data_IF_645313423185
#
_entry.id   IF_645313423185
#
_cell.length_a   1.000
_cell.length_b   1.000
_cell.length_c   1.000
_cell.angle_alpha   90.00
_cell.angle_beta   90.00
_cell.angle_gamma   90.00
#
_symmetry.space_group_name_H-M   'P 1'
#
loop_
_entity.id
_entity.type
_entity.pdbx_description
1 polymer ?
#
# COMPACT_ATOMS: atom_id res chain seq x y z
N UNK A 1 -29.07 46.66 -6.73
CA UNK A 1 -28.81 46.74 -6.08
C UNK A 1 -29.01 46.83 -4.55
N UNK A 2 -28.31 45.88 -3.82
CA UNK A 2 -28.22 45.43 -2.66
C UNK A 2 -27.47 45.09 -1.69
N UNK A 3 -26.68 45.58 -0.78
CA UNK A 3 -25.52 45.53 -0.45
C UNK A 3 -24.70 44.36 0.72
N UNK A 4 -23.78 43.82 0.30
CA UNK A 4 -23.13 43.15 1.39
C UNK A 4 -23.31 42.66 2.53
N UNK A 5 -22.55 41.68 2.88
CA UNK A 5 -22.16 40.81 4.31
C UNK A 5 -22.42 39.67 4.11
N UNK A 6 -21.08 38.94 4.61
CA UNK A 6 -20.23 38.55 5.91
C UNK A 6 -18.99 37.43 5.56
N UNK A 7 -18.09 38.06 5.91
CA UNK A 7 -17.15 36.93 5.98
C UNK A 7 -17.24 35.71 7.00
N UNK A 8 -17.03 34.59 6.38
CA UNK A 8 -17.42 33.56 6.76
C UNK A 8 -15.93 32.55 6.78
N UNK A 9 -15.00 32.72 7.75
CA UNK A 9 -13.75 32.28 7.90
C UNK A 9 -13.91 31.21 8.17
N UNK A 10 -13.93 29.72 7.74
CA UNK A 10 -14.22 28.39 7.81
C UNK A 10 -13.00 28.27 7.63
N UNK A 11 -12.46 28.28 9.04
CA UNK A 11 -11.07 26.90 9.41
C UNK A 11 -11.23 25.86 9.27
N UNK A 12 -11.03 25.10 8.46
CA UNK A 12 -11.41 23.89 7.83
C UNK A 12 -9.99 23.15 8.64
N UNK A 13 -10.17 22.88 10.04
CA UNK A 13 -9.44 22.16 10.49
C UNK A 13 -9.85 20.99 10.05
N UNK A 14 -8.98 20.24 8.87
CA UNK A 14 -8.36 19.17 8.66
C UNK A 14 -8.15 18.83 10.10
N UNK A 15 -8.66 17.64 11.04
CA UNK A 15 -8.43 16.67 11.42
C UNK A 15 -7.88 15.34 10.46
N UNK A 16 -6.57 15.65 9.96
CA UNK A 16 -5.94 14.63 9.83
C UNK A 16 -5.94 13.48 10.73
N UNK A 17 -6.58 12.39 10.89
CA UNK A 17 -6.50 11.17 11.31
C UNK A 17 -5.31 10.68 11.34
N UNK A 18 -5.30 11.28 12.79
CA UNK A 18 -4.03 10.61 13.44
C UNK A 18 -4.29 8.80 13.62
N UNK A 19 -4.27 7.89 12.56
CA UNK A 19 -4.55 6.73 13.23
C UNK A 19 -3.53 6.19 13.99
N UNK A 20 -3.70 6.36 15.20
CA UNK A 20 -2.93 5.77 16.67
C UNK A 20 -4.10 4.97 16.83
N UNK A 21 -4.46 3.69 16.80
CA UNK A 21 -5.66 3.02 17.78
C UNK A 21 -5.33 1.32 17.13
N UNK A 22 -4.59 0.77 17.96
CA UNK A 22 -4.95 -0.68 17.91
C UNK A 22 -4.18 -1.47 16.82
N UNK A 23 -2.58 -2.38 16.98
CA UNK A 23 -2.18 -3.80 16.67
C UNK A 23 -2.44 -3.86 14.84
N UNK A 24 -3.25 -3.38 14.22
CA UNK A 24 -3.26 -3.56 12.81
C UNK A 24 -1.27 -3.68 12.25
N UNK A 25 -0.83 -4.59 11.35
CA UNK A 25 0.93 -4.30 11.36
C UNK A 25 0.40 -3.21 9.95
N UNK A 26 1.37 -2.69 9.46
CA UNK A 26 1.29 -1.76 8.97
C UNK A 26 1.13 -2.52 7.32
N UNK A 27 0.72 -1.33 6.35
CA UNK A 27 -0.51 -2.01 4.98
C UNK A 27 0.73 -2.62 4.30
N UNK A 28 1.51 -1.67 4.20
CA UNK A 28 2.86 -2.82 3.19
C UNK A 28 2.87 -4.16 3.09
N UNK A 29 3.45 -4.58 4.90
CA UNK A 29 2.89 -6.06 5.27
C UNK A 29 1.76 -6.60 4.78
N UNK A 30 0.58 -6.10 5.05
CA UNK A 30 -0.46 -7.17 4.01
C UNK A 30 -0.61 -7.12 3.14
N UNK A 31 -0.08 -6.18 2.21
CA UNK A 31 -0.24 -6.21 0.69
C UNK A 31 1.49 -7.00 0.09
N UNK A 32 1.97 -7.61 0.88
CA UNK A 32 3.46 -7.89 0.46
C UNK A 32 4.44 -6.88 -0.46
N UNK A 33 4.29 -5.68 0.09
CA UNK A 33 4.99 -4.41 -0.50
C UNK A 33 6.15 -4.66 0.23
N UNK A 34 7.31 -4.52 -0.35
CA UNK A 34 8.70 -4.39 0.31
C UNK A 34 9.06 -3.31 0.06
N UNK A 35 9.64 -2.33 1.05
CA UNK A 35 10.47 -0.66 1.02
C UNK A 35 11.60 -1.06 -0.31
N UNK A 36 12.08 -0.44 -1.46
CA UNK A 36 13.04 -0.34 -1.84
C UNK A 36 13.92 1.11 -2.10
N UNK A 37 13.87 1.90 -1.09
CA UNK A 37 14.21 2.88 -1.27
C UNK A 37 15.61 2.88 -0.23
N UNK A 38 16.52 4.03 -0.42
CA UNK A 38 17.89 4.46 0.27
C UNK A 38 17.45 3.99 1.52
N UNK A 39 18.60 3.41 2.44
CA UNK A 39 18.40 3.60 3.76
C UNK A 39 18.46 4.61 4.28
N UNK A 40 17.85 4.74 5.49
CA UNK A 40 17.68 6.31 5.95
C UNK A 40 18.72 6.68 7.38
N UNK A 41 19.53 6.80 7.91
CA UNK A 41 19.91 7.14 9.36
C UNK A 41 18.91 8.03 10.25
N UNK A 42 18.33 7.01 10.90
CA UNK A 42 17.97 7.89 12.16
C UNK A 42 18.67 8.11 13.78
N UNK A 43 20.16 8.09 13.37
CA UNK A 43 20.57 8.26 14.30
C UNK A 43 21.31 7.28 15.65
N UNK A 44 20.91 6.39 15.95
CA UNK A 44 20.92 4.83 16.81
C UNK A 44 20.32 3.94 16.13
N UNK A 45 19.51 3.90 14.52
CA UNK A 45 19.23 3.10 13.78
C UNK A 45 18.83 3.75 12.48
N UNK A 46 18.98 2.32 11.32
CA UNK A 46 18.30 2.65 10.23
C UNK A 46 17.50 1.97 9.62
N UNK A 47 16.52 2.99 8.99
CA UNK A 47 15.38 2.63 8.50
C UNK A 47 15.54 2.49 6.88
N UNK A 48 14.29 1.41 6.15
CA UNK A 48 14.67 1.38 4.80
C UNK A 48 13.51 2.31 4.27
N UNK A 49 13.52 2.77 3.00
CA UNK A 49 12.47 3.72 2.88
C UNK A 49 11.81 3.19 1.33
N UNK A 50 10.82 3.79 1.07
CA UNK A 50 10.30 3.40 -0.42
C UNK A 50 10.77 4.12 -1.24
N UNK A 51 11.09 3.45 -2.94
CA UNK A 51 11.73 4.24 -3.93
C UNK A 51 10.67 4.94 -4.54
N UNK A 52 11.81 6.19 -5.29
CA UNK A 52 10.96 7.32 -5.85
C UNK A 52 9.38 6.57 -6.69
N UNK A 53 9.67 5.39 -7.92
CA UNK A 53 8.74 4.44 -7.79
C UNK A 53 7.68 4.47 -7.39
N UNK A 54 7.99 3.65 -6.41
CA UNK A 54 6.84 3.10 -4.98
C UNK A 54 6.01 4.21 -4.33
N UNK A 55 6.62 5.63 -4.59
CA UNK A 55 6.02 7.09 -4.23
C UNK A 55 5.36 7.00 -4.99
N UNK A 56 5.63 7.18 -6.18
CA UNK A 56 4.64 7.33 -7.00
C UNK A 56 3.09 6.60 -7.60
N UNK A 57 3.72 5.01 -7.66
CA UNK A 57 2.74 4.28 -7.49
C UNK A 57 1.54 4.11 -6.67
N UNK A 58 2.22 4.65 -5.78
CA UNK A 58 1.01 4.10 -4.16
C UNK A 58 0.33 5.93 -4.10
N UNK A 59 1.02 6.82 -4.47
CA UNK A 59 0.92 8.16 -4.07
C UNK A 59 1.44 8.37 -2.31
N UNK A 60 2.56 7.77 -1.91
CA UNK A 60 2.74 7.72 -0.77
C UNK A 60 4.37 8.70 -0.30
N UNK A 61 4.15 8.63 0.82
CA UNK A 61 6.73 9.46 1.13
C UNK A 61 6.96 8.62 1.37
N UNK A 62 8.26 8.90 1.52
CA UNK A 62 9.61 7.67 1.64
C UNK A 62 9.30 7.11 3.02
N UNK A 63 8.02 7.21 3.96
CA UNK A 63 7.73 5.98 5.36
C UNK A 63 7.06 5.80 5.13
N UNK A 64 6.12 5.92 3.76
CA UNK A 64 4.91 5.25 3.13
C UNK A 64 3.35 5.36 3.57
N UNK A 65 3.14 6.95 4.08
CA UNK A 65 2.20 7.57 4.42
C UNK A 65 1.32 8.07 3.21
N UNK A 66 0.28 8.00 3.06
CA UNK A 66 -0.63 8.30 1.66
C UNK A 66 -0.46 9.79 1.58
N UNK A 67 0.31 10.35 0.53
CA UNK A 67 0.36 11.63 0.04
C UNK A 67 -1.21 12.18 -0.20
N UNK A 68 -1.73 11.17 -1.36
CA UNK A 68 -3.11 11.31 -1.74
C UNK A 68 -3.88 10.12 -1.93
N UNK A 69 -4.81 10.25 -0.95
CA UNK A 69 -5.55 9.08 0.05
C UNK A 69 -6.18 8.48 -1.13
N UNK A 70 -6.41 9.21 -2.33
CA UNK A 70 -8.07 8.87 -3.48
C UNK A 70 -7.10 7.56 -4.46
N UNK A 71 -5.84 8.43 -4.64
CA UNK A 71 -4.75 7.31 -5.55
C UNK A 71 -3.97 6.41 -4.69
N UNK A 72 -3.77 6.38 -3.67
CA UNK A 72 -3.68 5.43 -3.11
C UNK A 72 -4.50 4.13 -2.96
N UNK A 73 -5.62 4.60 -2.85
CA UNK A 73 -6.71 3.60 -2.89
C UNK A 73 -6.84 2.77 -4.00
N UNK A 74 -7.08 3.38 -5.40
CA UNK A 74 -6.76 2.93 -6.64
C UNK A 74 -5.56 2.31 -7.06
N UNK A 75 -4.52 2.33 -6.46
CA UNK A 75 -2.96 1.82 -6.12
C UNK A 75 -3.21 0.65 -5.10
N UNK A 76 -4.10 0.53 -4.09
CA UNK A 76 -4.08 -0.94 -3.63
C UNK A 76 -5.12 -1.72 -3.97
N UNK A 77 -6.11 -1.03 -4.70
CA UNK A 77 -7.29 -1.90 -5.51
C UNK A 77 -6.26 -2.93 -7.04
N UNK A 78 -6.01 -1.67 -7.81
CA UNK A 78 -4.72 -2.31 -8.84
C UNK A 78 -3.74 -4.02 -7.99
N UNK A 79 -3.25 -3.41 -7.00
CA UNK A 79 -2.68 -4.73 -6.63
C UNK A 79 -2.83 -5.38 -5.98
N UNK A 80 -4.45 -5.32 -5.11
CA UNK A 80 -4.92 -6.32 -5.42
C UNK A 80 -5.64 -7.18 -6.84
N UNK A 81 -5.89 -6.72 -7.61
CA UNK A 81 -6.54 -7.22 -8.78
C UNK A 81 -5.19 -7.92 -9.57
N UNK A 82 -4.44 -7.51 -9.52
CA UNK A 82 -2.92 -8.24 -9.90
C UNK A 82 -2.87 -9.29 -9.49
N UNK A 83 -2.97 -9.15 -8.10
CA UNK A 83 -2.60 -10.63 -6.98
C UNK A 83 -3.21 -11.69 -7.18
N UNK A 84 -5.03 -11.18 -7.45
CA UNK A 84 -5.81 -12.40 -7.89
C UNK A 84 -5.48 -12.66 -9.24
N UNK A 85 -5.08 -11.95 -10.40
CA UNK A 85 -4.79 -12.73 -11.48
C UNK A 85 -3.69 -13.94 -11.42
N UNK A 86 -2.91 -13.29 -11.05
CA UNK A 86 -1.41 -14.17 -10.19
C UNK A 86 -2.15 -15.21 -9.64
N UNK A 87 -2.82 -15.13 -8.92
CA UNK A 87 -3.24 -16.72 -8.16
C UNK A 87 -3.99 -17.25 -9.24
N UNK A 88 -4.84 -16.73 -9.53
CA UNK A 88 -6.06 -17.82 -10.69
C UNK A 88 -5.04 -18.53 -11.56
N UNK A 89 -3.74 -17.48 -12.34
CA UNK A 89 -3.02 -18.37 -13.32
C UNK A 89 -1.93 -19.40 -12.64
N UNK A 90 -1.68 -19.77 -11.14
CA UNK A 90 -0.95 -19.83 -10.48
C UNK A 90 -1.99 -21.57 -10.06
N UNK A 91 -2.74 -21.15 -9.70
CA UNK A 91 -4.26 -22.73 -9.16
C UNK A 91 -4.41 -23.10 -10.77
N UNK A 92 -4.51 -22.28 -11.91
CA UNK A 92 -4.84 -23.53 -13.58
C UNK A 92 -3.62 -24.31 -13.95
N UNK A 93 -2.43 -23.64 -13.59
CA UNK A 93 -0.96 -24.13 -13.77
C UNK A 93 -0.70 -25.49 -13.47
N UNK A 94 -0.78 -24.94 -11.68
CA UNK A 94 -0.89 -26.21 -11.20
C UNK A 94 -1.75 -27.67 -11.19
N UNK A 95 -3.20 -27.37 -10.88
CA UNK A 95 -4.71 -28.55 -12.01
C UNK A 95 -3.90 -28.69 -13.06
N UNK A 96 -2.91 -28.25 -13.93
CA UNK A 96 -2.63 -29.09 -14.96
C UNK A 96 -1.45 -29.92 -15.08
N UNK A 97 -0.58 -29.77 -13.49
CA UNK A 97 0.45 -30.84 -13.20
C UNK A 97 -0.27 -32.66 -13.34
N UNK A 98 0.17 -33.16 -13.96
CA UNK A 98 0.01 -34.40 -14.32
C UNK A 98 0.75 -35.62 -12.59
N UNK A 99 -0.22 -36.05 -11.79
CA UNK A 99 -0.01 -36.67 -10.82
C UNK A 99 1.34 -37.69 -10.51
N UNK A 100 2.35 -37.18 -10.64
CA UNK A 100 3.28 -37.56 -10.21
C UNK A 100 3.09 -38.96 -9.22
N UNK A 101 2.46 -40.19 -9.51
CA UNK A 101 2.15 -41.22 -8.91
C UNK A 101 4.15 -41.36 -8.16
N UNK A 102 4.00 -41.22 -6.64
CA UNK A 102 5.23 -41.60 -6.50
C UNK A 102 5.49 -43.20 -6.56
N UNK A 103 6.19 -43.50 -7.41
CA UNK A 103 7.02 -45.00 -7.68
C UNK A 103 7.32 -45.29 -6.02
N UNK A 104 6.83 -46.25 -5.47
CA UNK A 104 7.03 -47.30 -4.47
C UNK A 104 7.79 -48.03 -4.92
N UNK A 105 9.07 -48.47 -4.68
CA UNK A 105 10.10 -48.68 -4.66
C UNK A 105 10.41 -49.84 -3.58
N UNK A 106 9.87 -50.81 -3.84
CA UNK A 106 10.00 -52.30 -3.00
C UNK A 106 11.15 -52.73 -2.97
#
# INVERSE_FOLDING_TARGET
MRRAAMRGLILAVCLAFGAGSGALPPWWILNNVKPEGQPQSMGSYTIITFSEAQQERFAIDSHGEPTDSAKFRDALKALKEERMQGKQKTDAAEAARPTVTPRLVI
#
